data_IF_983287835111
#
_entry.id   IF_983287835111
#
_cell.length_a   1.000
_cell.length_b   1.000
_cell.length_c   1.000
_cell.angle_alpha   90.00
_cell.angle_beta   90.00
_cell.angle_gamma   90.00
#
_symmetry.space_group_name_H-M   'P 1'
#
loop_
_entity.id
_entity.type
_entity.pdbx_description
1 polymer ?
#
# COMPACT_ATOMS: atom_id res chain seq x y z
N UNK A 1 59.93 -53.57 -24.37
CA UNK A 1 60.19 -52.12 -23.82
C UNK A 1 58.68 -51.75 -23.35
N UNK A 2 58.37 -51.82 -22.09
CA UNK A 2 56.83 -51.24 -21.44
C UNK A 2 57.45 -50.30 -20.52
N UNK A 3 57.44 -48.97 -20.66
CA UNK A 3 57.17 -48.49 -19.57
C UNK A 3 55.81 -47.71 -19.06
N UNK A 4 55.50 -47.18 -18.13
CA UNK A 4 54.74 -45.59 -17.68
C UNK A 4 53.08 -46.64 -16.89
N UNK A 5 52.38 -45.72 -16.32
CA UNK A 5 52.90 -44.56 -15.30
C UNK A 5 51.93 -44.74 -14.38
N UNK A 6 52.04 -44.27 -13.14
CA UNK A 6 51.19 -44.14 -12.13
C UNK A 6 49.98 -42.99 -12.34
N UNK A 7 49.25 -43.76 -11.08
CA UNK A 7 47.83 -42.95 -10.35
C UNK A 7 47.35 -41.40 -10.86
N UNK A 8 46.17 -41.26 -11.00
CA UNK A 8 45.14 -40.22 -10.09
C UNK A 8 43.86 -40.36 -9.99
N UNK A 9 43.80 -40.35 -8.39
CA UNK A 9 42.61 -40.49 -7.51
C UNK A 9 41.63 -39.16 -8.28
N UNK A 10 40.62 -39.13 -8.64
CA UNK A 10 39.30 -38.51 -8.17
C UNK A 10 38.17 -39.05 -7.53
N UNK A 11 37.95 -38.55 -6.36
CA UNK A 11 36.59 -38.92 -5.92
C UNK A 11 36.01 -37.61 -6.01
N UNK A 12 34.84 -37.78 -7.01
CA UNK A 12 33.83 -36.66 -7.45
C UNK A 12 32.54 -36.91 -6.44
N UNK A 13 32.31 -36.75 -5.34
CA UNK A 13 31.15 -36.76 -4.51
C UNK A 13 30.75 -35.41 -4.51
N UNK A 14 29.94 -35.49 -5.25
CA UNK A 14 28.64 -34.18 -5.65
C UNK A 14 27.64 -34.88 -4.40
N UNK A 15 27.42 -33.98 -3.68
CA UNK A 15 26.48 -33.83 -2.47
C UNK A 15 25.39 -33.06 -3.10
N UNK A 16 24.29 -32.93 -3.49
CA UNK A 16 23.22 -32.42 -4.31
C UNK A 16 22.61 -32.28 -2.62
N UNK A 17 22.94 -31.06 -1.96
CA UNK A 17 21.35 -30.76 -1.13
C UNK A 17 20.48 -30.15 -1.41
N UNK A 18 19.44 -30.93 -1.03
CA UNK A 18 18.29 -30.35 -1.30
C UNK A 18 17.91 -28.78 -0.48
N UNK A 19 17.75 -27.89 -1.48
CA UNK A 19 17.57 -26.64 -1.02
C UNK A 19 15.92 -26.15 0.10
N UNK A 20 16.26 -25.82 1.46
CA UNK A 20 15.51 -25.76 2.25
C UNK A 20 14.72 -24.13 2.24
N UNK A 21 13.73 -24.37 1.24
CA UNK A 21 13.19 -23.23 1.01
C UNK A 21 11.95 -22.87 1.53
N UNK A 22 11.49 -24.27 2.38
CA UNK A 22 9.75 -23.69 2.74
C UNK A 22 9.60 -22.96 3.82
N UNK A 23 10.80 -22.26 4.70
CA UNK A 23 10.04 -21.55 5.93
C UNK A 23 10.71 -20.12 6.23
N UNK A 24 10.83 -19.96 4.88
CA UNK A 24 11.58 -17.97 4.05
C UNK A 24 10.03 -18.13 4.38
N UNK A 25 8.80 -18.58 2.16
CA UNK A 25 7.94 -17.87 2.74
C UNK A 25 6.54 -18.07 3.30
N UNK A 26 6.81 -18.58 3.77
CA UNK A 26 5.25 -18.54 5.35
C UNK A 26 5.93 -17.54 6.16
N UNK A 27 7.12 -16.91 6.46
CA UNK A 27 7.00 -15.99 7.37
C UNK A 27 6.84 -14.65 6.35
N UNK A 28 7.27 -15.02 5.05
CA UNK A 28 7.05 -13.85 3.99
C UNK A 28 5.24 -13.25 4.19
N UNK A 29 4.60 -13.99 3.88
CA UNK A 29 3.15 -14.45 3.67
C UNK A 29 2.67 -13.22 5.20
N UNK A 30 3.35 -14.03 6.17
CA UNK A 30 2.67 -13.47 7.47
C UNK A 30 2.86 -11.94 7.51
N UNK A 31 4.20 -11.33 6.97
CA UNK A 31 4.34 -9.94 7.18
C UNK A 31 3.75 -9.07 5.92
N UNK A 32 3.53 -9.47 4.95
CA UNK A 32 2.68 -8.81 3.76
C UNK A 32 1.20 -8.82 4.05
N UNK A 33 0.87 -9.98 5.23
CA UNK A 33 -0.88 -9.69 5.62
C UNK A 33 -0.62 -8.92 6.51
N UNK A 34 0.54 -8.61 7.76
CA UNK A 34 0.64 -7.59 8.09
C UNK A 34 0.23 -6.18 7.62
N UNK A 35 1.02 -5.75 6.98
CA UNK A 35 1.16 -4.58 5.84
C UNK A 35 -0.23 -4.54 5.30
N UNK A 36 -1.06 -5.39 4.56
CA UNK A 36 -2.08 -5.03 3.83
C UNK A 36 -3.21 -4.68 5.07
N UNK A 37 -3.23 -5.56 6.42
CA UNK A 37 -3.79 -4.65 7.42
C UNK A 37 -3.28 -3.21 8.03
N UNK A 38 -2.18 -3.34 8.10
CA UNK A 38 -1.91 -1.74 8.74
C UNK A 38 -2.44 -0.60 7.40
N UNK A 39 -1.88 -0.95 5.71
CA UNK A 39 -2.40 -0.14 5.00
C UNK A 39 -4.29 0.33 5.14
N UNK A 40 -4.89 -0.84 5.18
CA UNK A 40 -6.26 -0.75 5.53
C UNK A 40 -6.36 0.20 6.54
N UNK A 41 -5.91 0.30 7.93
CA UNK A 41 -6.28 1.38 8.61
C UNK A 41 -5.91 2.63 8.64
N UNK A 42 -4.78 2.83 7.40
CA UNK A 42 -4.60 4.26 6.69
C UNK A 42 -5.85 4.53 6.12
N UNK A 43 -5.97 3.93 5.55
CA UNK A 43 -7.13 4.01 4.21
C UNK A 43 -8.38 4.16 5.11
N UNK A 44 -8.84 3.69 6.24
CA UNK A 44 -9.61 4.10 6.78
C UNK A 44 -9.48 5.29 8.01
N UNK A 45 -8.30 5.96 8.39
CA UNK A 45 -7.90 7.36 8.42
C UNK A 45 -8.35 8.38 7.22
N UNK A 46 -7.62 8.24 6.48
CA UNK A 46 -7.78 9.15 5.46
C UNK A 46 -9.15 9.29 4.73
N UNK A 47 -9.93 7.82 5.03
CA UNK A 47 -11.95 8.36 4.65
C UNK A 47 -11.90 9.07 6.26
N UNK A 48 -11.85 8.94 7.41
CA UNK A 48 -12.16 9.50 8.53
C UNK A 48 -11.96 11.22 7.98
N UNK A 49 -10.84 11.81 7.59
CA UNK A 49 -9.96 13.01 7.41
C UNK A 49 -10.92 13.53 6.15
N UNK A 50 -11.06 13.24 4.65
CA UNK A 50 -11.57 13.33 3.83
C UNK A 50 -13.33 13.94 4.49
N UNK A 51 -14.06 13.01 5.67
CA UNK A 51 -15.03 12.90 5.80
C UNK A 51 -14.91 14.14 6.53
N UNK A 52 -14.57 14.43 7.70
CA UNK A 52 -14.11 15.95 8.50
C UNK A 52 -13.79 16.88 7.35
N UNK A 53 -13.13 17.13 6.77
CA UNK A 53 -12.93 18.16 5.73
C UNK A 53 -14.28 18.45 4.73
N UNK A 54 -15.25 17.64 4.44
CA UNK A 54 -16.31 17.27 3.66
C UNK A 54 -17.30 18.36 4.56
N UNK A 55 -17.18 17.89 5.84
CA UNK A 55 -18.21 18.68 6.77
C UNK A 55 -17.85 20.36 7.18
N UNK A 56 -16.30 20.46 7.16
CA UNK A 56 -15.73 21.81 7.15
C UNK A 56 -15.74 22.65 6.27
N UNK A 57 -16.03 22.03 4.46
CA UNK A 57 -15.99 22.68 3.72
C UNK A 57 -17.50 22.76 3.48
N UNK A 58 -18.53 22.43 3.60
CA UNK A 58 -19.74 22.58 3.90
C UNK A 58 -20.25 24.12 4.96
N UNK A 59 -19.45 24.05 5.97
CA UNK A 59 -19.65 24.58 7.22
C UNK A 59 -19.13 26.39 6.46
N UNK A 60 -18.12 26.37 5.97
CA UNK A 60 -17.71 27.16 5.49
C UNK A 60 -18.05 28.13 4.33
N UNK A 61 -19.02 26.77 3.64
CA UNK A 61 -19.76 27.08 2.57
C UNK A 61 -20.57 27.98 3.22
N UNK A 62 -21.56 27.85 3.85
CA UNK A 62 -22.66 28.40 4.77
C UNK A 62 -22.31 30.17 4.93
N UNK A 63 -21.05 30.11 5.55
CA UNK A 63 -20.70 31.23 6.26
C UNK A 63 -20.53 32.44 5.38
N UNK A 64 -19.28 32.02 4.44
CA UNK A 64 -19.62 32.96 2.94
C UNK A 64 -21.03 33.18 2.24
N UNK A 65 -21.83 32.21 2.10
CA UNK A 65 -23.02 32.94 2.01
C UNK A 65 -24.10 33.86 2.86
N UNK A 66 -23.33 33.50 3.90
CA UNK A 66 -24.69 34.88 5.08
C UNK A 66 -23.14 35.79 4.76
N UNK A 67 -21.89 35.68 4.94
CA UNK A 67 -21.02 36.95 4.70
C UNK A 67 -21.80 37.93 3.33
N UNK A 68 -22.05 37.27 2.65
CA UNK A 68 -22.46 37.93 1.11
C UNK A 68 -23.59 38.61 1.24
N UNK A 69 -24.55 37.86 2.15
CA UNK A 69 -25.85 38.55 2.25
C UNK A 69 -26.47 39.32 3.32
N UNK A 70 -24.86 39.73 4.41
CA UNK A 70 -24.62 40.50 5.13
C UNK A 70 -23.78 41.48 4.85
N UNK A 71 -23.81 41.46 3.18
CA UNK A 71 -22.93 42.83 2.78
C UNK A 71 -21.23 42.95 3.22
N UNK A 72 -20.91 41.98 4.21
CA UNK A 72 -19.45 42.14 4.18
C UNK A 72 -18.78 40.89 3.11
N UNK A 73 -18.81 41.97 2.31
CA UNK A 73 -18.08 41.44 0.33
C UNK A 73 -15.97 40.77 0.54
N UNK A 74 -15.53 41.53 1.39
CA UNK A 74 -14.39 41.26 1.45
C UNK A 74 -13.86 40.15 2.26
N UNK A 75 -14.67 39.35 3.62
CA UNK A 75 -14.62 38.34 4.27
C UNK A 75 -14.97 37.19 3.44
N UNK A 76 -16.56 37.71 2.99
CA UNK A 76 -16.73 36.61 1.82
C UNK A 76 -15.58 36.36 0.76
N UNK A 77 -15.07 37.16 0.53
CA UNK A 77 -14.14 37.06 -1.02
C UNK A 77 -12.61 36.23 -0.67
N UNK A 78 -12.45 36.47 0.88
CA UNK A 78 -11.31 35.99 1.37
C UNK A 78 -11.54 34.46 2.01
N UNK A 79 -12.82 34.02 2.52
CA UNK A 79 -13.03 32.24 2.56
C UNK A 79 -13.38 32.09 1.53
N UNK A 80 -14.06 32.52 0.25
CA UNK A 80 -14.44 32.15 -1.13
C UNK A 80 -12.73 31.49 -1.73
N UNK A 81 -11.56 31.97 -1.33
CA UNK A 81 -10.58 31.57 -1.50
C UNK A 81 -9.95 30.40 -0.74
N UNK A 82 -9.99 30.52 0.71
CA UNK A 82 -9.55 29.34 1.06
C UNK A 82 -10.15 28.31 1.03
N UNK A 83 -11.90 28.23 1.14
CA UNK A 83 -12.53 27.39 0.19
C UNK A 83 -12.37 26.91 -0.61
N UNK A 84 -11.61 27.25 -1.55
CA UNK A 84 -11.36 26.67 -3.13
C UNK A 84 -9.88 25.97 -2.78
N UNK A 85 -8.99 26.50 -1.80
CA UNK A 85 -7.74 25.72 -1.71
C UNK A 85 -7.99 24.28 -1.41
N UNK A 86 -9.25 24.55 0.38
CA UNK A 86 -9.70 23.25 1.12
C UNK A 86 -10.30 21.98 -0.20
N UNK A 87 -11.19 22.89 -1.00
CA UNK A 87 -11.31 21.68 -1.89
C UNK A 87 -10.38 21.06 -2.90
N UNK A 88 -9.22 22.12 -3.26
CA UNK A 88 -8.52 21.17 -3.99
C UNK A 88 -7.67 20.02 -3.46
N UNK A 89 -7.49 20.38 -2.00
CA UNK A 89 -6.58 19.76 -0.80
C UNK A 89 -7.27 18.29 -1.08
N UNK A 90 -8.66 18.53 -0.38
CA UNK A 90 -9.43 17.17 -0.43
C UNK A 90 -9.95 16.88 -1.96
N UNK A 91 -9.47 17.53 -3.04
CA UNK A 91 -9.55 16.25 -4.08
C UNK A 91 -8.29 15.93 -4.31
N UNK A 92 -7.26 16.43 -3.77
CA UNK A 92 -6.02 15.18 -3.53
C UNK A 92 -5.84 14.57 -2.68
N UNK A 93 -6.47 14.43 -1.25
CA UNK A 93 -6.46 13.21 -0.64
C UNK A 93 -7.39 12.17 -1.09
N UNK A 94 -8.72 12.37 -1.57
CA UNK A 94 -9.04 11.62 -2.52
C UNK A 94 -8.49 10.34 -3.74
N UNK A 95 -8.01 11.31 -4.32
CA UNK A 95 -7.26 10.52 -5.04
C UNK A 95 -6.28 9.50 -4.94
N UNK A 96 -5.64 10.50 -3.71
CA UNK A 96 -4.69 9.45 -3.06
C UNK A 96 -5.06 8.38 -2.52
N UNK A 97 -6.16 8.52 -1.45
CA UNK A 97 -6.78 7.25 -1.13
C UNK A 97 -7.15 6.35 -2.07
N UNK A 98 -8.02 7.05 -3.45
CA UNK A 98 -7.80 5.91 -4.66
C UNK A 98 -6.92 5.38 -4.92
N UNK A 99 -5.61 5.52 -5.24
CA UNK A 99 -4.31 4.95 -5.72
C UNK A 99 -4.65 4.00 -4.65
N UNK A 100 -4.32 4.78 -3.21
CA UNK A 100 -3.82 3.37 -2.01
C UNK A 100 -5.10 2.15 -1.88
N UNK A 101 -6.35 2.52 -2.18
CA UNK A 101 -7.01 1.87 -2.47
C UNK A 101 -6.88 0.40 -3.56
N UNK A 102 -6.34 0.98 -4.67
CA UNK A 102 -5.53 -0.15 -6.04
C UNK A 102 -4.64 -0.70 -5.25
N UNK A 103 -3.90 -0.19 -4.94
CA UNK A 103 -2.77 -0.76 -4.69
C UNK A 103 -2.89 -2.08 -3.53
N UNK A 104 -3.83 -1.32 -1.90
CA UNK A 104 -4.34 -2.76 -1.28
C UNK A 104 -4.92 -4.08 -2.08
N UNK A 105 -5.95 -3.40 -3.59
CA UNK A 105 -6.36 -4.72 -4.23
C UNK A 105 -5.42 -5.48 -4.92
N UNK A 106 -4.46 -5.36 -4.84
CA UNK A 106 -3.29 -5.83 -5.92
C UNK A 106 -2.05 -6.63 -4.50
N UNK A 107 -2.06 -5.62 -3.42
CA UNK A 107 -1.31 -6.79 -2.85
C UNK A 107 -2.11 -8.00 -2.31
N UNK A 108 -3.64 -7.84 -2.13
CA UNK A 108 -4.09 -8.63 -1.30
C UNK A 108 -4.35 -10.14 -2.46
N UNK A 109 -4.43 -9.57 -3.35
CA UNK A 109 -4.20 -10.78 -4.54
C UNK A 109 -2.76 -11.12 -4.61
N UNK A 110 -1.78 -10.79 -4.87
CA UNK A 110 -0.32 -11.39 -4.76
C UNK A 110 -0.42 -12.17 -3.37
N UNK A 111 -0.60 -11.61 -1.90
CA UNK A 111 -0.70 -12.45 -0.58
C UNK A 111 -1.81 -13.49 -0.90
N UNK A 112 -2.30 -13.80 -1.53
CA UNK A 112 -3.53 -14.81 -1.96
C UNK A 112 -2.85 -15.96 -3.00
N UNK A 113 -2.36 -15.44 -3.72
CA UNK A 113 -1.09 -16.45 -5.26
C UNK A 113 -0.41 -16.55 -4.39
N UNK A 114 0.77 -16.06 -3.21
CA UNK A 114 1.69 -16.79 -2.87
C UNK A 114 1.73 -17.82 -1.76
N UNK A 115 -0.06 -17.80 -1.30
CA UNK A 115 -0.59 -18.68 -0.12
C UNK A 115 -1.15 -19.49 -1.18
N UNK A 116 -1.53 -19.89 -2.19
CA UNK A 116 -2.06 -21.28 -3.35
C UNK A 116 -0.54 -21.57 -3.33
N UNK A 117 0.76 -21.12 -3.66
CA UNK A 117 2.14 -21.72 -4.28
C UNK A 117 2.48 -22.21 -3.06
N UNK A 118 2.30 -22.06 -1.63
CA UNK A 118 3.06 -22.39 -0.72
C UNK A 118 2.37 -23.70 -0.38
N UNK A 119 0.93 -23.58 -0.48
CA UNK A 119 0.10 -25.08 -0.31
C UNK A 119 0.18 -25.83 -1.11
N UNK A 120 0.41 -25.46 -2.74
CA UNK A 120 0.83 -26.33 -3.44
C UNK A 120 2.08 -27.21 -3.70
N UNK A 121 3.00 -26.31 -3.02
CA UNK A 121 4.49 -26.63 -2.68
C UNK A 121 4.58 -27.62 -1.76
N UNK A 122 3.97 -27.49 -0.53
CA UNK A 122 3.76 -28.56 0.52
C UNK A 122 3.05 -29.94 0.01
N UNK A 123 2.42 -30.48 -0.76
CA UNK A 123 1.39 -31.54 -1.43
C UNK A 123 2.49 -32.04 -1.69
#
# INVERSE_FOLDING_TARGET
MRRQIALFAVLALAVSAPRVLSAQDSNDVKQDRKEVRHDRRELRGDRKDIRHDTRDIRQDRRDVRQDVKNGDTTDARRDARDLRRDRRDRRHDVRDARRDRRGLRQDRKDVREDKQETKDSTK
#
